data_IF_820232936825
#
_entry.id   IF_820232936825
#
_cell.length_a   1.000
_cell.length_b   1.000
_cell.length_c   1.000
_cell.angle_alpha   90.00
_cell.angle_beta   90.00
_cell.angle_gamma   90.00
#
_symmetry.space_group_name_H-M   'P 1'
#
loop_
_entity.id
_entity.type
_entity.pdbx_description
1 polymer ?
#
# COMPACT_ATOMS: atom_id res chain seq x y z
N UNK A 1 -2.63 3.75 3.04
CA UNK A 1 -2.19 2.81 4.08
C UNK A 1 -2.85 1.59 3.57
N UNK A 2 -1.85 0.36 3.79
CA UNK A 2 -1.90 -0.95 4.12
C UNK A 2 -2.99 -1.46 4.89
N UNK A 3 -3.95 -2.31 4.10
CA UNK A 3 -5.15 -2.73 4.74
C UNK A 3 -4.78 -4.54 4.64
N UNK A 4 -5.81 -5.08 5.85
CA UNK A 4 -5.94 -6.51 5.62
C UNK A 4 -7.14 -6.67 5.37
N UNK A 5 -7.24 -7.52 4.46
CA UNK A 5 -8.69 -8.11 3.28
C UNK A 5 -8.76 -9.44 3.91
N UNK A 6 -9.84 -9.72 4.04
CA UNK A 6 -10.38 -10.85 4.73
C UNK A 6 -11.05 -11.22 3.62
N UNK A 7 -11.06 -12.82 3.11
CA UNK A 7 -11.67 -13.42 2.62
C UNK A 7 -13.59 -14.44 3.25
N UNK A 8 -14.36 -13.31 2.88
CA UNK A 8 -15.69 -13.77 3.92
C UNK A 8 -16.20 -15.04 3.95
N UNK A 9 -15.78 -15.73 2.43
CA UNK A 9 -16.35 -17.02 2.14
C UNK A 9 -15.55 -18.13 2.75
N UNK A 10 -14.21 -17.74 2.89
CA UNK A 10 -13.05 -18.33 3.87
C UNK A 10 -12.86 -18.52 5.18
N UNK A 11 -13.59 -17.29 5.69
CA UNK A 11 -13.49 -16.88 6.89
C UNK A 11 -14.75 -17.76 7.59
N UNK A 12 -16.12 -17.81 6.71
CA UNK A 12 -17.31 -18.62 7.51
C UNK A 12 -16.97 -20.21 7.34
N UNK A 13 -16.29 -20.37 5.93
CA UNK A 13 -16.02 -22.41 6.05
C UNK A 13 -14.73 -22.32 7.42
N UNK A 14 -14.07 -21.37 7.63
CA UNK A 14 -12.58 -22.09 8.90
C UNK A 14 -13.42 -21.42 10.17
N UNK A 15 -14.68 -20.55 10.22
CA UNK A 15 -14.80 -19.70 11.79
C UNK A 15 -14.65 -18.74 12.43
N UNK A 16 -14.06 -18.09 11.29
CA UNK A 16 -13.14 -17.00 11.82
C UNK A 16 -14.08 -16.10 11.92
N UNK A 17 -14.36 -15.11 13.63
CA UNK A 17 -14.79 -14.28 13.63
C UNK A 17 -13.94 -12.96 13.11
N UNK A 18 -14.20 -12.11 12.16
CA UNK A 18 -13.56 -10.99 11.69
C UNK A 18 -13.52 -10.10 12.65
N UNK A 19 -14.07 -9.87 13.52
CA UNK A 19 -14.29 -9.05 14.34
C UNK A 19 -12.67 -9.05 15.57
N UNK A 20 -12.52 -10.11 15.35
CA UNK A 20 -11.58 -10.39 16.82
C UNK A 20 -10.19 -10.63 16.45
N UNK A 21 -9.56 -10.35 14.72
CA UNK A 21 -8.95 -10.28 14.25
C UNK A 21 -8.60 -8.72 14.07
N UNK A 22 -7.48 -8.40 14.89
CA UNK A 22 -6.43 -7.01 14.58
C UNK A 22 -5.03 -7.06 14.69
N UNK A 23 -4.76 -8.04 14.46
CA UNK A 23 -3.06 -8.25 14.06
C UNK A 23 -2.79 -9.72 13.15
N UNK A 24 -1.89 -10.01 12.35
CA UNK A 24 -1.63 -11.27 11.52
C UNK A 24 -1.36 -12.27 12.53
N UNK A 25 -0.61 -11.90 13.78
CA UNK A 25 -1.20 -12.78 14.91
C UNK A 25 -1.89 -13.35 15.25
N UNK A 26 -3.52 -12.92 15.06
CA UNK A 26 -4.77 -13.37 15.59
C UNK A 26 -5.07 -13.95 14.75
N UNK A 27 -4.36 -14.50 13.23
CA UNK A 27 -4.92 -15.29 12.17
C UNK A 27 -4.27 -16.85 12.27
N UNK A 28 -3.12 -16.70 13.46
CA UNK A 28 -2.16 -17.92 13.32
C UNK A 28 -3.06 -19.51 13.73
N UNK A 29 -3.76 -19.38 14.64
CA UNK A 29 -4.53 -20.52 14.93
C UNK A 29 -5.32 -21.08 13.16
N UNK A 30 -5.83 -20.31 12.81
CA UNK A 30 -6.74 -21.05 11.00
C UNK A 30 -5.44 -20.60 10.47
N UNK A 31 -4.73 -20.08 10.11
CA UNK A 31 -3.35 -20.07 9.47
C UNK A 31 -2.73 -21.62 9.71
N UNK A 32 -2.53 -21.99 10.67
CA UNK A 32 -2.42 -23.71 11.14
C UNK A 32 -3.15 -24.25 10.89
N UNK A 33 -4.41 -24.28 10.64
CA UNK A 33 -5.83 -25.09 10.40
C UNK A 33 -5.35 -25.21 8.95
N UNK A 34 -4.90 -24.46 7.74
CA UNK A 34 -5.36 -24.61 6.82
C UNK A 34 -4.08 -25.68 6.09
N UNK A 35 -3.09 -25.17 7.04
CA UNK A 35 -1.68 -25.31 6.88
C UNK A 35 -1.62 -26.93 6.98
N UNK A 36 -2.41 -27.40 7.47
CA UNK A 36 -3.05 -28.92 7.77
C UNK A 36 -3.43 -29.47 7.19
N UNK A 37 -3.93 -29.01 6.02
CA UNK A 37 -4.84 -29.40 4.90
C UNK A 37 -3.95 -28.98 3.52
N UNK A 38 -2.81 -28.79 3.84
CA UNK A 38 -2.40 -28.17 2.47
C UNK A 38 -2.54 -27.21 2.01
N UNK A 39 -2.72 -26.17 2.46
CA UNK A 39 -3.21 -24.85 2.13
C UNK A 39 -2.64 -23.49 2.79
N UNK A 40 -2.31 -22.70 2.32
CA UNK A 40 -1.88 -21.56 2.33
C UNK A 40 -2.94 -20.73 2.47
N UNK A 41 -2.79 -20.17 3.75
CA UNK A 41 -4.02 -19.01 4.36
C UNK A 41 -3.71 -17.33 4.17
N UNK A 42 -2.19 -16.76 4.29
CA UNK A 42 -1.97 -15.77 3.65
C UNK A 42 -1.50 -15.18 2.30
N UNK A 43 -2.05 -14.11 1.92
CA UNK A 43 -1.31 -14.03 0.56
C UNK A 43 -0.52 -12.58 0.98
N UNK A 44 0.80 -12.75 0.16
CA UNK A 44 1.44 -11.65 0.74
C UNK A 44 1.93 -11.56 -0.65
N UNK A 45 1.86 -10.75 -1.34
CA UNK A 45 1.62 -10.26 -2.94
C UNK A 45 3.36 -9.55 -3.15
N UNK A 46 3.72 -10.33 -3.70
CA UNK A 46 5.44 -9.67 -4.02
C UNK A 46 5.44 -8.18 -5.01
N UNK A 47 4.40 -7.92 -5.66
CA UNK A 47 3.97 -6.52 -6.18
C UNK A 47 3.58 -5.61 -5.01
N UNK A 48 3.11 -6.02 -3.93
CA UNK A 48 3.02 -4.76 -2.52
C UNK A 48 4.43 -4.11 -2.17
N UNK A 49 4.14 -2.93 -2.02
CA UNK A 49 5.27 -2.22 -1.97
C UNK A 49 5.59 -1.28 -0.65
N UNK A 50 4.38 -1.83 0.10
CA UNK A 50 3.99 -1.17 1.62
C UNK A 50 4.16 -1.86 2.59
N UNK A 51 4.61 -2.93 2.64
CA UNK A 51 4.98 -4.04 3.77
C UNK A 51 5.99 -3.24 5.24
N UNK A 52 6.38 -2.74 4.78
CA UNK A 52 6.90 -2.02 5.77
C UNK A 52 5.96 -1.18 6.93
N UNK A 53 4.77 -0.49 6.38
CA UNK A 53 4.11 -0.29 6.98
C UNK A 53 3.37 -0.77 8.30
N UNK A 54 3.84 -2.23 8.17
CA UNK A 54 3.36 -3.14 9.05
C UNK A 54 3.98 -2.98 10.11
N UNK A 55 5.38 -2.32 10.05
CA UNK A 55 6.33 -2.02 11.06
C UNK A 55 5.81 -1.08 11.72
N UNK A 56 5.24 0.19 11.41
CA UNK A 56 5.27 1.22 11.12
C UNK A 56 6.21 2.52 10.86
N UNK A 57 6.27 2.06 9.62
CA UNK A 57 7.31 3.06 8.58
C UNK A 57 6.92 3.68 7.49
N UNK A 58 7.37 4.55 6.85
CA UNK A 58 6.97 4.97 5.87
C UNK A 58 8.48 4.78 4.74
N UNK A 59 8.10 5.49 3.92
CA UNK A 59 9.27 5.20 3.00
C UNK A 59 9.85 6.52 2.47
N UNK A 60 10.53 7.16 2.24
CA UNK A 60 11.03 8.76 1.89
C UNK A 60 12.37 8.76 1.11
N UNK A 61 12.51 8.80 -0.46
CA UNK A 61 13.45 8.49 -1.07
C UNK A 61 14.55 7.27 -1.23
N UNK A 62 13.70 6.15 -0.95
CA UNK A 62 13.96 4.62 -0.80
C UNK A 62 14.89 4.40 0.29
N UNK A 63 14.49 5.08 1.48
CA UNK A 63 15.39 5.00 3.28
C UNK A 63 13.91 5.33 4.20
N UNK A 64 13.29 4.59 5.32
CA UNK A 64 12.80 4.19 5.66
C UNK A 64 12.83 6.12 6.93
N UNK A 65 11.41 6.03 7.17
CA UNK A 65 11.41 6.86 8.46
C UNK A 65 10.25 6.16 9.15
N UNK A 66 10.67 5.91 10.66
CA UNK A 66 9.53 5.88 11.45
C UNK A 66 8.58 6.34 11.92
N UNK A 67 7.40 5.96 11.70
CA UNK A 67 6.19 6.67 12.02
C UNK A 67 5.98 6.89 13.65
N UNK A 68 6.37 6.77 14.17
CA UNK A 68 6.13 7.59 15.62
C UNK A 68 7.41 8.43 16.62
N UNK A 69 8.65 8.15 15.62
CA UNK A 69 9.45 9.24 16.20
C UNK A 69 9.55 10.57 15.36
N UNK A 70 9.22 10.14 13.72
CA UNK A 70 9.62 10.92 12.69
C UNK A 70 10.94 10.99 12.19
N UNK A 71 11.56 9.91 12.29
CA UNK A 71 13.04 10.28 12.16
C UNK A 71 13.25 9.08 11.12
N UNK A 72 14.14 9.18 10.26
CA UNK A 72 15.00 8.34 9.53
C UNK A 72 15.96 7.33 10.15
N UNK A 73 15.65 5.91 9.85
CA UNK A 73 15.68 4.81 10.82
C UNK A 73 16.41 3.65 9.75
N UNK A 74 17.01 2.89 10.49
CA UNK A 74 17.64 1.48 9.62
C UNK A 74 16.37 0.65 10.56
N UNK A 75 15.67 0.20 9.01
CA UNK A 75 14.44 -0.56 9.40
C UNK A 75 14.64 -2.26 9.65
N UNK A 76 16.10 -2.72 9.33
CA UNK A 76 16.49 -3.39 9.76
C UNK A 76 16.77 -3.83 11.24
N UNK A 77 16.88 -3.31 12.01
CA UNK A 77 18.15 -2.64 13.29
C UNK A 77 16.61 -2.22 14.26
N UNK A 78 15.72 -2.01 13.86
CA UNK A 78 14.52 -1.51 14.35
C UNK A 78 13.80 -2.81 14.84
N UNK A 79 13.70 -2.58 16.48
CA UNK A 79 12.66 -3.70 17.29
C UNK A 79 11.14 -3.90 17.08
N UNK A 80 10.35 -3.32 16.08
CA UNK A 80 9.00 -3.34 15.68
C UNK A 80 9.18 -3.73 14.45
N UNK A 81 9.99 -3.55 13.71
CA UNK A 81 10.38 -3.78 12.28
C UNK A 81 10.90 -6.02 12.38
N UNK A 82 12.01 -5.96 13.04
CA UNK A 82 12.61 -7.45 13.54
C UNK A 82 11.72 -7.78 13.95
N UNK A 83 10.31 -7.86 14.77
CA UNK A 83 9.14 -8.37 15.23
C UNK A 83 8.55 -8.84 13.99
N UNK A 84 8.11 -8.24 13.05
CA UNK A 84 7.05 -7.71 12.14
C UNK A 84 8.01 -9.19 10.63
N UNK A 85 9.08 -8.79 10.86
CA UNK A 85 10.16 -9.95 9.62
C UNK A 85 9.91 -11.11 10.41
N UNK A 86 10.23 -11.27 11.94
CA UNK A 86 10.29 -12.59 12.10
C UNK A 86 9.10 -13.39 12.38
N UNK A 87 7.78 -12.32 12.26
CA UNK A 87 6.29 -13.26 12.21
C UNK A 87 6.29 -13.66 10.64
N UNK A 88 6.89 -13.18 10.17
CA UNK A 88 6.61 -13.15 8.50
C UNK A 88 7.64 -14.53 8.06
N UNK A 89 9.16 -14.60 8.77
CA UNK A 89 9.57 -15.60 8.70
C UNK A 89 8.65 -16.56 9.14
N UNK A 90 8.59 -17.23 10.73
CA UNK A 90 7.96 -17.76 10.78
C UNK A 90 6.78 -18.78 10.42
N UNK A 91 5.83 -17.67 9.63
CA UNK A 91 4.59 -18.04 8.71
C UNK A 91 5.14 -18.37 7.55
N UNK A 92 6.27 -18.15 6.94
CA UNK A 92 6.71 -18.67 5.59
C UNK A 92 7.22 -19.89 5.59
N UNK A 93 8.14 -20.56 6.92
CA UNK A 93 8.60 -21.69 7.25
C UNK A 93 7.66 -23.01 7.47
N UNK A 94 6.30 -22.43 8.40
CA UNK A 94 5.39 -22.98 8.47
C UNK A 94 4.14 -23.17 7.30
N UNK A 95 4.72 -22.45 5.95
CA UNK A 95 3.97 -22.96 4.67
C UNK A 95 2.55 -22.01 4.96
N UNK A 96 2.71 -21.30 6.13
CA UNK A 96 1.25 -19.94 5.63
C UNK A 96 1.12 -19.47 4.95
N UNK A 97 2.51 -18.75 3.93
CA UNK A 97 2.15 -17.72 2.56
C UNK A 97 1.92 -18.18 1.75
N UNK A 98 1.92 -17.60 0.53
CA UNK A 98 1.86 -17.53 -0.61
C UNK A 98 2.09 -16.17 -1.34
N UNK A 99 2.66 -16.16 -2.18
CA UNK A 99 3.46 -14.75 -2.80
C UNK A 99 3.03 -14.91 -4.14
N UNK A 100 1.54 -15.52 -4.52
CA UNK A 100 1.24 -16.24 -6.01
C UNK A 100 -0.02 -15.36 -5.76
N UNK A 101 -0.25 -14.97 -6.57
CA UNK A 101 -1.87 -14.01 -6.52
C UNK A 101 -2.70 -15.44 -7.60
N UNK A 102 -2.25 -16.25 -8.05
CA UNK A 102 -2.76 -17.54 -8.49
C UNK A 102 -4.23 -18.02 -7.84
N UNK A 103 -5.17 -17.16 -7.12
CA UNK A 103 -6.21 -17.62 -6.33
C UNK A 103 -6.78 -18.69 -6.44
N UNK A 104 -6.87 -19.47 -7.72
CA UNK A 104 -7.13 -20.76 -8.29
C UNK A 104 -6.94 -22.27 -7.50
N UNK A 105 -6.07 -21.95 -6.65
CA UNK A 105 -5.39 -23.12 -6.10
C UNK A 105 -5.17 -22.66 -4.22
N UNK A 106 -4.87 -21.54 -4.01
CA UNK A 106 -4.55 -21.04 -2.78
C UNK A 106 -6.19 -20.55 -2.20
N UNK A 107 -6.86 -21.44 -0.97
CA UNK A 107 -7.78 -20.95 -0.33
C UNK A 107 -7.22 -19.93 0.66
N UNK A 108 -7.17 -18.57 0.67
CA UNK A 108 -6.32 -17.72 1.63
C UNK A 108 -7.75 -16.93 2.56
N UNK A 109 -7.20 -16.91 3.91
CA UNK A 109 -8.07 -16.15 4.85
C UNK A 109 -8.36 -14.93 4.61
N UNK A 110 -6.54 -14.26 4.31
CA UNK A 110 -6.47 -13.01 4.61
C UNK A 110 -5.19 -12.57 2.87
N UNK A 111 -5.28 -11.45 2.88
CA UNK A 111 -4.35 -10.75 2.10
C UNK A 111 -3.56 -9.21 2.60
N UNK A 112 -2.50 -8.76 2.63
CA UNK A 112 -2.69 -7.02 2.77
C UNK A 112 -2.05 -7.04 1.58
N UNK A 113 -2.82 -5.96 1.15
CA UNK A 113 -3.14 -4.92 0.14
C UNK A 113 -2.96 -3.22 0.17
N UNK A 114 -2.57 -2.53 -0.46
CA UNK A 114 -2.45 -1.38 -0.62
C UNK A 114 -3.99 -0.79 -0.27
N UNK A 115 -4.13 -0.19 0.37
CA UNK A 115 -6.26 0.58 0.53
C UNK A 115 -6.59 0.39 -0.78
N UNK A 116 -7.03 0.11 -1.25
CA UNK A 116 -8.03 0.10 -2.63
C UNK A 116 -9.65 -0.49 -2.06
N UNK A 117 -10.51 0.38 -1.41
CA UNK A 117 -11.69 0.14 -1.40
C UNK A 117 -12.48 -0.84 -2.23
N UNK A 118 -11.94 -1.37 -3.29
CA UNK A 118 -12.64 -1.72 -4.39
C UNK A 118 -13.33 -2.71 -4.50
N UNK A 119 -12.99 -3.77 -3.61
CA UNK A 119 -13.04 -5.25 -4.18
C UNK A 119 -13.53 -6.22 -3.28
N UNK A 120 -13.66 -5.96 -2.08
CA UNK A 120 -13.73 -7.23 -0.81
C UNK A 120 -14.94 -6.40 0.15
N UNK A 121 -15.38 -7.47 0.51
CA UNK A 121 -16.77 -7.93 1.44
C UNK A 121 -16.60 -7.01 2.99
N UNK A 122 -14.88 -7.19 3.23
CA UNK A 122 -14.43 -7.13 4.46
C UNK A 122 -12.77 -6.72 4.88
N UNK A 123 -12.85 -5.39 5.33
CA UNK A 123 -11.04 -4.52 4.94
C UNK A 123 -11.06 -4.04 6.81
N UNK A 124 -9.79 -3.93 6.99
CA UNK A 124 -9.65 -4.04 8.23
C UNK A 124 -7.83 -3.31 8.04
N UNK A 125 -8.10 -1.65 8.40
CA UNK A 125 -7.14 -0.53 8.13
C UNK A 125 -5.74 -1.27 9.75
N UNK A 126 -5.08 -1.71 8.95
CA UNK A 126 -3.78 -2.07 9.79
C UNK A 126 -2.54 -1.50 9.75
N UNK A 127 -2.51 -0.45 9.15
CA UNK A 127 -1.27 0.73 9.21
C UNK A 127 -1.70 1.77 9.35
N UNK A 128 -1.61 2.45 10.26
CA UNK A 128 -1.75 4.29 10.08
C UNK A 128 -0.66 4.71 9.14
N UNK A 129 -0.59 4.72 7.59
CA UNK A 129 0.79 5.20 6.77
C UNK A 129 0.03 6.56 6.91
N UNK A 130 1.68 7.27 6.22
CA UNK A 130 1.77 8.54 5.96
C UNK A 130 1.19 8.82 4.76
N UNK A 131 0.13 9.86 4.51
CA UNK A 131 0.21 10.19 3.59
C UNK A 131 1.58 10.34 2.43
N UNK A 132 2.25 9.64 1.67
CA UNK A 132 3.33 9.68 1.07
C UNK A 132 3.23 9.74 -0.41
N UNK A 133 3.71 10.94 -0.66
CA UNK A 133 3.36 12.01 -2.11
C UNK A 133 4.70 11.88 -2.88
N UNK A 134 5.84 10.66 -2.97
CA UNK A 134 6.58 11.06 -3.32
C UNK A 134 6.61 10.34 -4.51
N UNK A 135 5.31 9.55 -5.39
CA UNK A 135 4.99 9.66 -6.78
C UNK A 135 3.79 9.79 -6.29
N UNK A 136 3.68 10.71 -7.30
CA UNK A 136 2.16 11.11 -7.85
C UNK A 136 1.68 10.29 -9.20
N UNK A 137 1.06 8.97 -8.91
CA UNK A 137 1.01 7.89 -10.25
C UNK A 137 0.40 8.39 -10.89
N UNK A 138 -0.17 10.17 -11.38
CA UNK A 138 -0.49 10.55 -12.35
C UNK A 138 -0.78 12.15 -11.79
N UNK A 139 -0.55 12.94 -12.89
CA UNK A 139 -0.18 14.36 -13.00
C UNK A 139 -1.09 15.30 -14.25
N UNK A 140 -2.12 15.60 -14.40
CA UNK A 140 -2.53 16.31 -14.78
C UNK A 140 -2.14 17.94 -15.30
N UNK A 141 -1.62 17.77 -16.07
CA UNK A 141 -1.04 19.53 -16.39
C UNK A 141 -1.91 19.85 -17.50
N UNK A 142 -1.66 21.93 -17.43
CA UNK A 142 -2.11 22.43 -18.70
C UNK A 142 -0.74 22.88 -19.15
N UNK A 143 -0.60 22.83 -20.26
CA UNK A 143 0.97 23.38 -21.46
C UNK A 143 0.62 24.63 -20.88
N UNK A 144 1.65 24.88 -21.16
CA UNK A 144 2.28 26.69 -20.90
C UNK A 144 2.18 27.19 -22.24
N UNK A 145 1.97 26.70 -23.82
CA UNK A 145 1.69 27.07 -24.70
C UNK A 145 0.20 26.39 -25.04
N UNK A 146 -0.87 25.79 -24.31
CA UNK A 146 -2.15 26.05 -24.73
C UNK A 146 -2.68 27.79 -24.97
N UNK A 147 -3.51 27.80 -26.05
CA UNK A 147 -4.40 28.80 -26.44
C UNK A 147 -5.39 29.15 -25.79
N UNK A 148 -6.26 27.69 -24.61
CA UNK A 148 -7.21 28.05 -24.11
C UNK A 148 -6.75 27.31 -22.30
N UNK A 149 -6.22 28.01 -21.96
CA UNK A 149 -5.63 27.66 -20.23
C UNK A 149 -6.78 27.68 -19.28
N UNK A 150 -7.75 28.86 -19.27
CA UNK A 150 -9.20 28.51 -18.79
C UNK A 150 -9.66 27.77 -19.11
N UNK A 151 -10.16 27.17 -20.14
CA UNK A 151 -11.27 26.40 -20.89
C UNK A 151 -10.62 25.04 -19.59
N UNK A 152 -9.40 24.93 -20.04
CA UNK A 152 -8.78 23.57 -19.71
C UNK A 152 -8.82 23.33 -18.31
N UNK A 153 -8.85 24.46 -17.43
CA UNK A 153 -8.98 24.17 -16.04
C UNK A 153 -10.19 24.26 -15.87
N UNK A 154 -11.22 24.87 -16.26
CA UNK A 154 -12.45 24.61 -16.04
C UNK A 154 -12.76 23.63 -16.12
N UNK A 155 -12.32 22.50 -17.27
CA UNK A 155 -12.57 21.23 -17.29
C UNK A 155 -12.22 20.77 -16.09
N UNK A 156 -10.85 20.85 -15.59
CA UNK A 156 -10.31 20.21 -14.53
C UNK A 156 -10.76 20.14 -13.45
N UNK A 157 -11.46 21.21 -12.93
CA UNK A 157 -12.09 21.76 -11.50
C UNK A 157 -13.43 20.86 -12.11
N UNK A 158 -14.03 20.89 -12.91
CA UNK A 158 -15.36 20.23 -12.87
C UNK A 158 -14.92 18.82 -12.95
N UNK A 159 -14.17 17.89 -13.52
CA UNK A 159 -13.88 16.89 -13.33
C UNK A 159 -13.38 16.53 -11.85
N UNK A 160 -13.51 17.06 -10.86
CA UNK A 160 -12.65 16.84 -9.74
C UNK A 160 -14.17 17.43 -8.44
N UNK A 161 -15.02 18.09 -9.06
CA UNK A 161 -15.97 18.73 -8.32
C UNK A 161 -18.00 18.39 -9.04
N UNK A 162 -17.80 17.98 -10.18
CA UNK A 162 -19.16 17.91 -10.38
C UNK A 162 -19.49 16.57 -11.05
N UNK A 163 -20.76 15.61 -9.90
CA UNK A 163 -20.89 14.55 -9.36
C UNK A 163 -21.25 13.73 -10.84
N UNK A 164 -22.14 14.10 -11.53
CA UNK A 164 -22.29 14.38 -12.84
C UNK A 164 -21.26 13.56 -14.34
N UNK A 165 -19.87 14.28 -14.19
CA UNK A 165 -18.99 14.25 -15.20
C UNK A 165 -18.10 13.14 -14.38
N UNK A 166 -18.06 13.30 -13.49
CA UNK A 166 -17.21 11.92 -12.07
C UNK A 166 -17.86 10.61 -12.74
N UNK A 167 -19.21 10.46 -12.75
CA UNK A 167 -19.75 9.62 -12.99
C UNK A 167 -19.27 8.97 -14.61
N UNK A 168 -19.39 9.70 -15.17
CA UNK A 168 -19.26 9.52 -16.55
C UNK A 168 -17.85 9.04 -16.93
N UNK A 169 -17.12 9.87 -16.28
CA UNK A 169 -15.83 9.23 -16.56
C UNK A 169 -15.07 7.98 -15.52
N UNK A 170 -15.87 7.90 -14.28
CA UNK A 170 -15.73 6.74 -13.54
C UNK A 170 -16.59 5.03 -14.00
N UNK A 171 -17.65 5.82 -14.29
CA UNK A 171 -18.87 4.73 -14.66
C UNK A 171 -19.00 4.50 -16.06
N UNK A 172 -18.83 5.45 -16.84
CA UNK A 172 -19.02 5.35 -18.32
C UNK A 172 -20.65 5.87 -18.66
N UNK A 173 -21.14 5.56 -20.07
CA UNK A 173 -23.03 5.70 -19.82
C UNK A 173 -23.52 4.49 -19.99
N UNK A 174 -24.91 4.82 -19.54
CA UNK A 174 -25.65 3.59 -19.44
C UNK A 174 -26.19 3.32 -20.30
N UNK A 175 -26.79 1.92 -20.50
CA UNK A 175 -26.83 1.23 -21.86
C UNK A 175 -25.61 0.74 -22.86
N UNK A 176 -24.41 1.16 -22.62
CA UNK A 176 -23.29 0.82 -23.04
C UNK A 176 -21.79 0.47 -22.47
N UNK A 177 -21.74 1.25 -21.26
CA UNK A 177 -20.57 0.64 -20.48
C UNK A 177 -20.91 -0.15 -19.09
N UNK A 178 -22.65 0.24 -18.72
CA UNK A 178 -23.18 -0.39 -17.61
C UNK A 178 -24.66 -0.47 -17.72
N UNK A 179 -25.17 -1.44 -16.40
CA UNK A 179 -26.43 -1.24 -16.58
C UNK A 179 -27.28 -1.22 -15.32
N UNK A 180 -28.72 -0.59 -15.28
CA UNK A 180 -28.72 -0.36 -13.68
C UNK A 180 -30.07 -1.28 -13.75
N UNK A 181 -29.39 -2.19 -12.26
CA UNK A 181 -30.22 -3.33 -11.95
C UNK A 181 -30.87 -3.35 -10.28
N UNK A 182 -31.92 -3.16 -9.74
CA UNK A 182 -32.56 -2.83 -8.44
C UNK A 182 -31.80 -1.54 -8.22
N UNK A 183 -31.41 -0.47 -8.56
CA UNK A 183 -30.96 0.91 -8.21
C UNK A 183 -29.15 0.62 -8.42
N UNK A 184 -28.76 -0.03 -8.56
CA UNK A 184 -27.27 -0.68 -8.70
C UNK A 184 -26.65 -0.49 -10.31
N UNK A 185 -25.77 -0.30 -10.21
CA UNK A 185 -24.75 0.03 -11.88
C UNK A 185 -23.81 -1.64 -11.82
N UNK A 186 -24.44 -2.03 -12.56
CA UNK A 186 -23.36 -3.27 -13.35
C UNK A 186 -22.69 -2.87 -14.16
N UNK A 187 -21.38 -2.75 -14.26
CA UNK A 187 -20.81 -3.08 -15.34
C UNK A 187 -20.72 -3.96 -16.44
N UNK A 188 -21.18 -3.89 -17.66
CA UNK A 188 -21.00 -4.77 -18.73
C UNK A 188 -19.92 -5.35 -19.14
N UNK A 189 -19.77 -6.67 -19.39
CA UNK A 189 -18.81 -7.83 -19.68
C UNK A 189 -17.45 -6.89 -20.78
N UNK A 190 -18.34 -6.34 -21.57
CA UNK A 190 -17.08 -5.74 -22.55
C UNK A 190 -16.81 -4.45 -22.24
N UNK A 191 -17.10 -3.65 -21.12
CA UNK A 191 -16.91 -2.09 -20.82
C UNK A 191 -15.39 -1.87 -20.77
N UNK A 192 -14.90 -1.62 -21.61
CA UNK A 192 -13.16 -1.18 -21.02
C UNK A 192 -13.21 -0.75 -19.59
N UNK A 193 -12.73 -0.80 -18.65
CA UNK A 193 -12.24 -0.58 -17.48
C UNK A 193 -11.44 0.50 -17.54
N UNK A 194 -12.18 2.13 -17.20
CA UNK A 194 -11.77 3.40 -16.91
C UNK A 194 -11.14 3.92 -16.06
N UNK A 195 -10.82 2.60 -15.04
CA UNK A 195 -10.45 2.97 -14.04
C UNK A 195 -9.15 3.85 -13.83
N UNK A 196 -7.78 3.32 -14.60
CA UNK A 196 -6.84 3.93 -14.51
C UNK A 196 -7.02 5.52 -14.97
N UNK A 197 -7.59 5.86 -16.08
CA UNK A 197 -7.99 7.03 -16.42
C UNK A 197 -9.12 7.65 -15.14
N UNK A 198 -9.69 7.60 -14.96
CA UNK A 198 -11.15 7.80 -13.72
C UNK A 198 -10.02 8.00 -12.61
N UNK A 199 -9.04 7.61 -12.14
CA UNK A 199 -8.06 8.04 -10.93
C UNK A 199 -6.85 8.46 -11.13
N UNK A 200 -6.67 8.94 -12.09
CA UNK A 200 -5.66 10.45 -12.71
C UNK A 200 -6.07 11.36 -13.01
N UNK A 201 -7.70 11.66 -14.01
CA UNK A 201 -8.16 12.43 -14.55
C UNK A 201 -8.93 13.45 -13.17
N UNK A 202 -10.16 12.71 -12.30
CA UNK A 202 -11.21 12.58 -12.07
C UNK A 202 -11.18 12.59 -10.48
N UNK A 203 -11.97 13.08 -9.51
CA UNK A 203 -12.58 12.41 -8.25
C UNK A 203 -13.08 11.29 -8.13
N UNK A 204 -12.97 9.99 -8.05
CA UNK A 204 -13.60 8.74 -7.76
C UNK A 204 -14.43 8.84 -6.36
N UNK A 205 -14.44 9.56 -5.31
CA UNK A 205 -14.59 9.71 -4.12
C UNK A 205 -16.64 10.24 -4.10
N UNK A 206 -16.48 11.30 -5.09
CA UNK A 206 -17.50 12.22 -5.55
C UNK A 206 -17.97 11.26 -6.92
N UNK A 207 -17.98 10.33 -7.38
CA UNK A 207 -17.79 9.21 -8.13
C UNK A 207 -19.32 8.70 -7.59
N UNK A 208 -20.25 7.94 -8.56
CA UNK A 208 -21.46 6.95 -7.73
C UNK A 208 -20.48 5.25 -8.24
N UNK A 209 -20.92 4.85 -6.57
CA UNK A 209 -20.33 3.14 -6.55
C UNK A 209 -21.13 2.56 -7.78
N UNK A 210 -20.40 0.88 -8.36
CA UNK A 210 -20.75 0.49 -8.81
C UNK A 210 -20.62 -0.71 -8.08
N UNK A 211 -21.28 -1.98 -8.58
CA UNK A 211 -21.54 -3.40 -8.22
C UNK A 211 -20.17 -4.11 -7.82
N UNK A 212 -18.95 -3.57 -8.39
CA UNK A 212 -17.64 -3.85 -8.24
C UNK A 212 -17.11 -3.06 -7.01
N UNK A 213 -17.81 -2.05 -6.58
CA UNK A 213 -16.65 -1.09 -5.52
C UNK A 213 -17.41 -1.87 -4.23
N UNK A 214 -16.81 -1.07 -2.90
CA UNK A 214 -17.05 -1.68 -1.58
C UNK A 214 -18.35 -0.38 -1.23
N UNK A 215 -19.36 -1.24 -0.68
CA UNK A 215 -20.30 -0.46 -0.41
C UNK A 215 -20.08 0.29 0.84
N UNK A 216 -18.74 0.53 1.32
CA UNK A 216 -17.93 1.22 2.39
C UNK A 216 -17.07 2.06 1.78
N UNK A 217 -16.91 2.10 0.70
CA UNK A 217 -15.60 3.07 -0.16
C UNK A 217 -15.41 4.17 0.44
N UNK A 218 -16.52 4.96 0.54
CA UNK A 218 -16.54 6.47 1.22
C UNK A 218 -16.22 6.48 2.32
N UNK A 219 -16.40 5.70 3.24
CA UNK A 219 -16.45 5.38 4.80
C UNK A 219 -14.92 5.14 4.83
N UNK A 220 -14.39 4.02 3.86
CA UNK A 220 -12.91 3.72 4.29
C UNK A 220 -11.91 5.00 3.73
N UNK A 221 -12.19 5.24 2.51
CA UNK A 221 -11.51 6.47 2.13
C UNK A 221 -11.45 7.69 3.29
N UNK A 222 -12.63 8.08 4.16
CA UNK A 222 -12.85 9.25 4.92
C UNK A 222 -11.64 8.83 6.11
N UNK A 223 -11.83 7.01 6.56
CA UNK A 223 -11.17 6.65 7.58
C UNK A 223 -9.77 6.96 7.66
N UNK A 224 -9.17 6.40 6.31
CA UNK A 224 -7.64 6.58 6.00
C UNK A 224 -7.33 7.91 5.44
N UNK A 225 -8.22 8.39 5.30
CA UNK A 225 -7.78 10.56 5.70
C UNK A 225 -7.64 10.55 6.93
N UNK A 226 -8.33 10.39 7.84
CA UNK A 226 -8.85 10.92 9.51
C UNK A 226 -7.31 10.24 9.69
N UNK A 227 -6.74 9.42 9.66
CA UNK A 227 -5.92 8.47 10.32
C UNK A 227 -4.31 8.33 9.87
N UNK A 228 -4.15 9.42 8.24
CA UNK A 228 -2.93 9.58 7.64
C UNK A 228 -2.48 11.13 7.90
N UNK A 229 -1.02 10.74 8.34
CA UNK A 229 -0.31 12.28 8.24
C UNK A 229 0.80 12.43 7.82
N UNK A 230 0.46 13.50 7.10
CA UNK A 230 1.44 13.99 6.03
C UNK A 230 3.06 13.46 6.51
N UNK A 231 4.05 13.06 5.82
CA UNK A 231 5.70 12.53 6.23
C UNK A 231 6.27 13.78 6.69
N UNK A 232 7.18 13.50 7.92
CA UNK A 232 8.04 14.61 8.45
C UNK A 232 8.64 14.84 7.34
N UNK A 233 9.28 14.24 6.48
CA UNK A 233 9.78 14.77 5.28
C UNK A 233 9.21 15.61 4.20
N UNK A 234 8.25 15.65 4.27
CA UNK A 234 7.66 16.13 2.98
C UNK A 234 7.85 17.57 2.76
N UNK A 235 8.34 17.63 1.21
CA UNK A 235 8.87 19.57 1.21
C UNK A 235 10.50 19.58 1.71
N UNK A 236 10.86 18.24 1.84
CA UNK A 236 12.55 18.58 2.10
C UNK A 236 13.38 18.13 0.89
N UNK A 237 14.35 19.59 1.06
CA UNK A 237 15.01 19.49 -0.67
C UNK A 237 16.48 18.68 -0.12
N UNK A 238 16.83 17.86 -0.52
CA UNK A 238 17.80 17.28 -0.37
C UNK A 238 19.77 17.68 -1.54
N UNK A 239 20.53 17.77 -0.73
CA UNK A 239 21.53 18.27 -1.66
C UNK A 239 21.96 17.23 -2.77
N UNK A 240 22.72 17.19 -4.07
CA UNK A 240 23.12 16.27 -4.99
C UNK A 240 23.90 15.08 -4.58
N UNK A 241 24.68 15.45 -3.25
CA UNK A 241 25.48 14.42 -2.35
C UNK A 241 24.73 13.45 -1.75
N UNK A 242 23.87 14.34 -0.66
CA UNK A 242 23.11 13.25 0.01
C UNK A 242 21.93 12.22 -1.40
N UNK A 243 21.38 13.12 -2.38
CA UNK A 243 20.69 12.36 -3.18
C UNK A 243 21.26 10.86 -3.87
N UNK A 244 22.76 11.13 -4.60
CA UNK A 244 23.49 9.72 -4.91
C UNK A 244 23.50 8.98 -3.78
N UNK A 245 23.74 9.13 -2.12
CA UNK A 245 23.91 8.49 -1.16
C UNK A 245 22.48 7.77 -0.42
N UNK A 246 21.23 8.50 -0.93
CA UNK A 246 19.75 7.91 -1.01
C UNK A 246 19.98 6.43 -2.04
N UNK A 247 20.11 6.99 -3.02
CA UNK A 247 20.26 5.89 -4.19
C UNK A 247 20.83 4.69 -3.86
N UNK A 248 21.98 4.93 -3.81
CA UNK A 248 22.67 4.06 -2.97
C UNK A 248 21.84 2.75 -2.00
N UNK A 249 21.86 3.61 -1.25
CA UNK A 249 21.17 2.97 0.04
C UNK A 249 19.43 1.84 -0.22
N UNK A 250 18.76 3.07 -0.77
CA UNK A 250 17.86 2.72 -1.35
C UNK A 250 17.83 1.05 -2.41
N UNK A 251 19.15 1.16 -3.33
CA UNK A 251 19.15 -0.05 -4.05
C UNK A 251 19.16 -1.38 -2.80
N UNK A 252 20.27 -1.18 -2.12
CA UNK A 252 19.88 -1.77 -1.20
C UNK A 252 19.06 -2.49 -0.33
N UNK A 253 17.99 -1.64 -0.07
CA UNK A 253 16.76 -1.80 0.51
C UNK A 253 15.79 -2.52 -0.07
N UNK A 254 15.90 -1.92 -1.47
CA UNK A 254 14.91 -3.02 -2.51
C UNK A 254 15.38 -4.45 -3.01
N UNK A 255 16.86 -4.84 -3.04
CA UNK A 255 17.10 -6.11 -2.98
C UNK A 255 16.63 -7.16 -1.84
N UNK A 256 16.40 -6.36 -0.40
CA UNK A 256 16.29 -7.24 0.58
C UNK A 256 14.58 -6.89 0.64
N UNK A 257 13.92 -6.27 0.13
CA UNK A 257 12.69 -5.94 -0.12
C UNK A 257 12.06 -7.32 0.38
N UNK A 258 11.90 -8.52 -0.08
CA UNK A 258 11.60 -9.87 -0.30
C UNK A 258 11.22 -10.25 1.49
N UNK A 259 11.97 -9.88 2.07
CA UNK A 259 11.98 -9.96 4.12
C UNK A 259 10.55 -9.80 4.02
N UNK A 260 10.38 -8.29 3.55
CA UNK A 260 8.83 -8.11 4.61
C UNK A 260 7.73 -8.88 3.75
N UNK A 261 7.54 -9.79 2.80
CA UNK A 261 6.61 -11.18 1.94
C UNK A 261 7.14 -12.55 2.14
N UNK A 262 8.27 -12.88 2.99
CA UNK A 262 8.90 -14.01 2.75
C UNK A 262 9.61 -14.74 1.96
N UNK A 263 10.40 -14.19 1.26
CA UNK A 263 11.26 -13.74 0.17
C UNK A 263 12.17 -13.99 0.59
N UNK A 264 13.41 -14.90 0.86
CA UNK A 264 15.23 -14.67 1.65
C UNK A 264 15.66 -15.02 0.09
N UNK A 265 15.91 -15.41 -0.55
CA UNK A 265 16.16 -15.37 -2.29
C UNK A 265 17.11 -16.56 -1.89
N UNK A 266 18.40 -16.35 -1.84
CA UNK A 266 20.16 -17.57 -1.20
C UNK A 266 20.04 -17.39 0.09
N UNK A 267 19.60 -16.74 0.99
CA UNK A 267 19.83 -16.76 2.37
C UNK A 267 18.95 -18.02 2.82
N UNK A 268 19.80 -18.46 4.06
CA UNK A 268 18.94 -19.96 4.81
C UNK A 268 18.05 -19.28 5.71
N UNK A 269 18.64 -18.31 6.36
CA UNK A 269 17.99 -17.47 7.59
C UNK A 269 17.17 -15.97 7.43
N UNK A 270 16.44 -15.53 8.67
CA UNK A 270 16.26 -14.33 8.28
C UNK A 270 17.74 -13.63 9.39
N UNK A 271 18.33 -14.09 10.03
CA UNK A 271 19.83 -13.40 10.66
C UNK A 271 20.48 -13.41 9.67
N UNK A 272 20.62 -14.39 8.79
CA UNK A 272 22.04 -14.07 7.38
C UNK A 272 21.22 -13.18 7.04
N UNK A 273 20.15 -13.41 6.37
CA UNK A 273 19.91 -12.44 5.29
C UNK A 273 19.91 -10.74 5.60
N UNK A 274 19.35 -10.60 7.29
CA UNK A 274 19.56 -8.98 8.24
C UNK A 274 21.25 -9.14 8.04
N UNK A 275 21.91 -10.17 8.55
CA UNK A 275 23.33 -9.31 8.81
C UNK A 275 23.63 -9.03 6.83
N UNK A 276 23.37 -10.20 5.95
CA UNK A 276 23.74 -9.23 4.81
C UNK A 276 23.50 -8.04 4.20
N UNK A 277 22.12 -7.96 4.96
CA UNK A 277 21.52 -6.42 4.18
C UNK A 277 22.12 -5.48 5.17
N UNK A 278 22.56 -5.36 6.23
CA UNK A 278 22.70 -4.56 7.37
C UNK A 278 24.83 -4.16 7.04
N UNK A 279 25.33 -5.11 6.38
CA UNK A 279 26.51 -5.13 5.65
C UNK A 279 26.92 -4.05 4.71
N UNK A 280 25.47 -4.46 3.54
CA UNK A 280 25.70 -4.21 2.72
C UNK A 280 25.01 -1.98 2.91
N UNK A 281 24.35 -2.26 3.81
CA UNK A 281 23.54 -0.80 4.03
C UNK A 281 24.74 0.23 4.16
N UNK A 282 25.82 -0.27 5.79
CA UNK A 282 27.23 -0.07 6.11
C UNK A 282 28.25 0.48 5.04
N UNK A 283 28.36 -0.55 4.14
CA UNK A 283 28.95 -0.13 2.75
C UNK A 283 28.27 1.12 1.97
N UNK A 284 26.85 1.22 1.95
CA UNK A 284 26.72 2.42 1.17
C UNK A 284 26.07 3.43 1.67
N UNK A 285 26.93 3.68 2.86
CA UNK A 285 26.65 4.62 3.94
C UNK A 285 25.36 5.34 4.46
N UNK A 286 24.56 4.55 5.14
CA UNK A 286 23.44 4.45 5.79
C UNK A 286 23.37 5.54 6.87
N UNK A 287 24.85 5.15 8.11
CA UNK A 287 24.52 6.15 8.96
C UNK A 287 24.73 7.24 8.52
N UNK A 288 25.60 7.53 7.57
CA UNK A 288 25.30 9.23 6.84
C UNK A 288 24.60 9.79 6.68
N UNK A 289 23.79 8.60 5.83
CA UNK A 289 22.57 9.15 5.42
C UNK A 289 21.49 9.45 6.67
N UNK A 290 21.15 8.28 7.24
CA UNK A 290 20.79 8.82 8.36
C UNK A 290 20.71 9.83 9.37
N UNK A 291 22.15 10.29 9.56
CA UNK A 291 22.53 11.70 10.04
C UNK A 291 21.95 12.36 9.38
N UNK A 292 22.40 12.39 8.29
CA UNK A 292 22.30 13.88 7.52
C UNK A 292 20.26 14.38 7.25
N UNK A 293 20.04 13.45 7.12
CA UNK A 293 18.05 13.42 6.81
C UNK A 293 17.68 13.79 8.01
N UNK A 294 18.14 13.58 9.48
CA UNK A 294 17.29 14.00 10.66
C UNK A 294 18.36 15.44 10.88
N UNK A 295 19.03 16.03 10.47
CA UNK A 295 20.21 17.18 11.21
C UNK A 295 18.97 17.91 9.96
N UNK A 296 18.65 17.55 9.07
CA UNK A 296 18.07 18.61 8.33
C UNK A 296 16.56 18.66 8.38
N UNK A 297 15.96 17.69 8.84
CA UNK A 297 14.76 17.59 9.63
C UNK A 297 14.97 18.26 10.76
N UNK A 298 15.19 18.03 11.58
CA UNK A 298 15.20 19.14 12.91
C UNK A 298 15.87 20.70 12.79
N UNK A 299 16.10 20.59 11.51
CA UNK A 299 16.23 22.64 10.86
C UNK A 299 14.96 22.98 10.17
N UNK A 300 14.16 22.00 9.44
CA UNK A 300 13.14 22.03 8.54
C UNK A 300 12.12 22.53 9.43
N UNK A 301 11.84 21.61 10.57
CA UNK A 301 11.23 21.99 11.75
C UNK A 301 10.65 22.96 12.89
N UNK A 302 12.09 23.71 12.55
CA UNK A 302 12.21 24.89 13.47
C UNK A 302 11.51 25.89 12.76
N UNK A 303 11.37 26.11 11.14
CA UNK A 303 11.18 27.07 9.70
C UNK A 303 9.73 27.11 9.71
#
# INVERSE_FOLDING_TARGET
PLVLLLNGDVCNEYGVNTDDIQSLEDLEPYLQSLADEGKRGLLLDSTCELYYEMAGFCRYKGVYINAETGLAENIFENEKALKYLKTVYEYSQNGYISNNVDIANDAYICSLSPAMPLYYDSSKIVSSGYLQQEELNGVVGISSSSKNKETAFELLALLNTDEELANIIYNGAEGRNYAVKDGEKYPNKNALPFYDVAATMTNSIIAESNSQDNQSKREDIAICWEHSEVSPFYGLEVSDDLAEKLEKTAAVYDDFYGLFYGDYGEYQSLDEALFAANEQLKAAGIDEVLNELNEQHGKFDKE
#
